data_IF_037216782906
#
_entry.id   IF_037216782906
#
_cell.length_a   1.000
_cell.length_b   1.000
_cell.length_c   1.000
_cell.angle_alpha   90.00
_cell.angle_beta   90.00
_cell.angle_gamma   90.00
#
_symmetry.space_group_name_H-M   'P 1'
#
loop_
_entity.id
_entity.type
_entity.pdbx_description
1 polymer ?
#
# COMPACT_ATOMS: atom_id res chain seq x y z
N UNK A 1 -29.70 6.44 7.84
CA UNK A 1 -29.30 5.41 8.94
C UNK A 1 -28.00 5.59 9.36
N UNK A 2 -27.42 6.72 9.83
CA UNK A 2 -26.66 6.06 10.68
C UNK A 2 -26.60 5.30 11.92
N UNK A 3 -25.86 4.32 12.00
CA UNK A 3 -25.49 3.44 13.62
C UNK A 3 -25.87 4.63 14.90
N UNK A 4 -25.87 3.71 15.72
CA UNK A 4 -26.10 4.15 17.07
C UNK A 4 -24.87 4.94 17.04
N UNK A 5 -25.12 6.34 17.97
CA UNK A 5 -24.56 7.13 18.50
C UNK A 5 -23.08 6.23 18.93
N UNK A 6 -22.30 6.28 18.95
CA UNK A 6 -21.08 6.09 18.90
C UNK A 6 -19.79 7.02 19.69
N UNK A 7 -19.80 7.33 21.09
CA UNK A 7 -19.23 8.43 21.43
C UNK A 7 -17.52 8.11 20.91
N UNK A 8 -16.67 9.61 21.28
CA UNK A 8 -15.59 9.42 20.36
C UNK A 8 -14.45 8.63 21.06
N UNK A 9 -14.78 8.00 22.37
CA UNK A 9 -14.06 6.53 23.11
C UNK A 9 -14.03 5.47 22.29
N UNK A 10 -15.42 5.01 22.65
CA UNK A 10 -16.40 4.12 21.88
C UNK A 10 -15.69 3.92 20.43
N UNK A 11 -15.49 4.85 19.12
CA UNK A 11 -15.00 4.91 18.74
C UNK A 11 -13.05 4.74 18.01
N UNK A 12 -12.45 4.91 19.08
CA UNK A 12 -11.31 4.94 19.14
C UNK A 12 -11.04 3.44 19.41
N UNK A 13 -11.82 2.83 20.79
CA UNK A 13 -11.35 1.47 21.36
C UNK A 13 -11.89 0.55 20.34
N UNK A 14 -12.90 0.81 19.45
CA UNK A 14 -12.73 -0.25 17.90
C UNK A 14 -12.07 -0.30 17.15
N UNK A 15 -11.70 1.14 16.73
CA UNK A 15 -10.57 1.16 15.42
C UNK A 15 -9.29 0.09 16.23
N UNK A 16 -8.72 0.58 17.47
CA UNK A 16 -7.79 -0.22 18.34
C UNK A 16 -8.26 -2.07 18.50
N UNK A 17 -9.31 -2.12 18.20
CA UNK A 17 -9.64 -3.64 18.54
C UNK A 17 -9.68 -3.82 16.37
N UNK A 18 -10.15 -3.44 15.46
CA UNK A 18 -10.20 -3.54 14.44
C UNK A 18 -8.21 -3.76 13.70
N UNK A 19 -7.59 -2.65 14.02
CA UNK A 19 -6.39 -2.62 14.15
C UNK A 19 -5.66 -4.10 14.99
N UNK A 20 -6.24 -4.62 15.82
CA UNK A 20 -5.50 -6.09 16.51
C UNK A 20 -6.08 -7.14 15.80
N UNK A 21 -7.40 -7.32 14.88
CA UNK A 21 -7.50 -8.19 14.04
C UNK A 21 -6.91 -8.42 13.05
N UNK A 22 -6.39 -7.08 12.80
CA UNK A 22 -5.12 -7.45 11.33
C UNK A 22 -4.05 -7.47 11.32
N UNK A 23 -3.67 -7.09 12.57
CA UNK A 23 -2.67 -7.46 13.36
C UNK A 23 -2.55 -8.87 13.09
N UNK A 24 -3.23 -9.77 13.89
CA UNK A 24 -3.85 -11.01 14.20
C UNK A 24 -3.61 -11.91 12.80
N UNK A 25 -4.45 -11.57 12.10
CA UNK A 25 -4.54 -12.21 10.69
C UNK A 25 -3.26 -12.08 9.96
N UNK A 26 -2.59 -11.06 9.88
CA UNK A 26 -0.97 -10.97 9.41
C UNK A 26 -0.04 -11.62 9.55
N UNK A 27 -0.28 -12.11 11.52
CA UNK A 27 0.24 -13.26 11.67
C UNK A 27 0.20 -14.62 11.60
N UNK A 28 -1.00 -15.02 12.01
CA UNK A 28 -1.82 -16.33 11.58
C UNK A 28 -1.33 -16.66 10.11
N UNK A 29 -1.51 -15.76 9.39
CA UNK A 29 -0.58 -16.37 7.86
C UNK A 29 0.29 -16.30 7.65
N UNK A 30 1.24 -15.71 8.70
CA UNK A 30 2.82 -15.87 8.43
C UNK A 30 3.34 -17.24 8.94
N UNK A 31 2.28 -17.54 10.42
CA UNK A 31 2.48 -18.67 11.04
C UNK A 31 2.45 -20.04 9.84
N UNK A 32 1.42 -19.99 9.46
CA UNK A 32 0.96 -21.25 8.37
C UNK A 32 1.74 -21.02 7.45
N UNK A 33 2.37 -19.75 6.83
CA UNK A 33 3.56 -19.81 5.67
C UNK A 33 4.93 -20.30 6.24
N UNK A 34 5.17 -19.98 7.14
CA UNK A 34 6.70 -20.29 7.63
C UNK A 34 6.42 -22.07 8.29
N UNK A 35 5.10 -22.67 8.68
CA UNK A 35 5.17 -23.87 8.84
C UNK A 35 4.84 -24.73 7.89
N UNK A 36 4.44 -24.34 6.55
CA UNK A 36 4.62 -24.59 5.24
C UNK A 36 6.03 -24.81 4.74
N UNK A 37 6.75 -23.43 5.03
CA UNK A 37 8.32 -23.45 4.91
C UNK A 37 8.65 -24.79 5.49
N UNK A 38 9.07 -24.49 6.50
CA UNK A 38 9.36 -25.46 7.26
C UNK A 38 9.58 -26.69 6.92
N UNK A 39 7.84 -27.54 6.48
CA UNK A 39 7.67 -28.73 6.01
C UNK A 39 8.24 -29.31 5.15
N UNK A 40 8.39 -28.00 3.88
CA UNK A 40 8.99 -28.12 2.52
C UNK A 40 10.93 -28.11 2.63
N UNK A 41 11.10 -27.51 3.81
CA UNK A 41 12.90 -27.08 3.99
C UNK A 41 12.90 -25.90 2.78
N UNK A 42 12.20 -25.11 2.92
CA UNK A 42 11.90 -24.12 1.85
C UNK A 42 12.28 -22.68 3.19
N UNK A 43 13.36 -21.81 2.42
CA UNK A 43 13.69 -20.54 2.99
C UNK A 43 13.46 -19.32 2.47
N UNK A 44 12.14 -18.64 3.11
CA UNK A 44 12.14 -17.38 2.12
C UNK A 44 13.40 -16.39 2.00
N UNK A 45 12.86 -15.79 0.66
CA UNK A 45 13.54 -14.62 0.27
C UNK A 45 14.45 -13.61 1.18
N UNK A 46 13.53 -13.03 2.52
CA UNK A 46 14.05 -12.04 3.31
C UNK A 46 14.69 -12.84 4.60
N UNK A 47 14.79 -14.29 4.42
CA UNK A 47 15.25 -14.70 5.63
C UNK A 47 16.65 -15.84 5.01
N UNK A 48 16.87 -15.41 3.87
CA UNK A 48 18.14 -16.11 2.96
C UNK A 48 19.59 -15.39 3.76
N UNK A 49 20.33 -15.77 4.32
CA UNK A 49 21.76 -15.50 3.97
C UNK A 49 22.23 -15.73 3.07
N UNK A 50 23.17 -14.99 2.18
CA UNK A 50 24.14 -14.82 1.18
C UNK A 50 25.80 -15.47 1.69
N UNK A 51 25.77 -15.99 0.74
CA UNK A 51 27.48 -16.63 1.09
C UNK A 51 28.55 -15.79 0.84
N UNK A 52 29.31 -15.41 1.79
CA UNK A 52 29.98 -13.99 0.82
C UNK A 52 31.42 -14.78 0.66
N UNK A 53 31.43 -16.21 0.71
CA UNK A 53 32.50 -16.82 0.14
C UNK A 53 32.43 -17.60 -1.34
N UNK A 54 31.49 -17.23 -2.26
CA UNK A 54 31.07 -17.58 -3.42
C UNK A 54 31.77 -17.59 -4.78
N UNK A 55 33.20 -16.83 -4.51
CA UNK A 55 34.29 -16.94 -5.88
C UNK A 55 35.52 -17.60 -4.82
N UNK A 56 35.54 -18.33 -3.77
CA UNK A 56 36.61 -19.05 -3.00
C UNK A 56 36.58 -20.22 -3.52
N UNK A 57 37.45 -21.05 -3.23
CA UNK A 57 37.96 -22.69 -3.64
C UNK A 57 36.36 -23.71 -3.14
N UNK A 58 36.35 -24.37 -4.06
CA UNK A 58 34.95 -25.33 -4.10
C UNK A 58 34.86 -25.97 -3.42
N UNK A 59 35.84 -26.30 -1.91
CA UNK A 59 35.22 -26.59 -0.76
C UNK A 59 35.19 -25.60 0.34
N UNK A 60 35.46 -24.49 0.51
CA UNK A 60 35.06 -23.68 1.42
C UNK A 60 33.61 -23.03 0.84
N UNK A 61 33.68 -22.55 -0.58
CA UNK A 61 32.22 -22.22 -0.92
C UNK A 61 31.10 -22.80 -0.33
N UNK A 62 31.54 -24.63 -0.65
CA UNK A 62 30.06 -25.32 -0.44
C UNK A 62 29.79 -25.42 1.22
N UNK A 63 30.99 -25.24 1.80
CA UNK A 63 31.27 -25.38 3.29
C UNK A 63 30.52 -24.08 3.67
N UNK A 64 30.66 -22.73 3.56
CA UNK A 64 30.03 -21.77 3.75
C UNK A 64 28.38 -21.81 3.18
N UNK A 65 28.33 -22.28 1.73
CA UNK A 65 26.85 -22.24 1.60
C UNK A 65 25.93 -23.07 2.41
N UNK A 66 26.41 -24.47 3.21
CA UNK A 66 25.55 -25.11 3.82
C UNK A 66 25.60 -24.52 5.24
N UNK A 67 26.56 -23.65 5.69
CA UNK A 67 26.35 -22.90 6.99
C UNK A 67 25.14 -21.74 6.95
N UNK A 68 25.56 -21.21 5.46
CA UNK A 68 24.42 -20.35 5.15
C UNK A 68 23.09 -20.42 5.25
N UNK A 69 22.66 -21.59 4.48
CA UNK A 69 21.14 -22.48 4.44
C UNK A 69 20.76 -22.59 6.20
N UNK A 70 22.07 -23.30 6.64
CA UNK A 70 21.29 -23.98 8.00
C UNK A 70 21.25 -23.34 9.02
N UNK A 71 21.82 -21.50 9.07
CA UNK A 71 21.44 -20.60 9.41
C UNK A 71 20.62 -19.84 8.83
N UNK A 72 20.25 -19.52 7.77
CA UNK A 72 19.01 -19.00 7.29
C UNK A 72 17.61 -20.07 7.83
N UNK A 73 17.74 -21.32 7.93
CA UNK A 73 16.72 -22.71 8.40
C UNK A 73 16.58 -22.18 9.93
N UNK A 74 17.35 -21.61 10.59
CA UNK A 74 17.01 -21.23 11.94
C UNK A 74 16.86 -20.01 12.21
N UNK A 75 16.91 -19.03 11.29
CA UNK A 75 15.79 -17.62 11.38
C UNK A 75 14.60 -18.07 10.85
N UNK A 76 14.23 -18.62 10.34
CA UNK A 76 13.08 -18.71 9.88
C UNK A 76 12.29 -19.70 11.32
N UNK A 77 12.80 -20.78 12.05
CA UNK A 77 12.44 -21.24 12.79
C UNK A 77 11.99 -20.41 14.24
N UNK A 78 12.87 -19.46 14.49
CA UNK A 78 12.78 -18.56 15.43
C UNK A 78 12.02 -17.47 15.07
N UNK A 79 11.61 -17.16 14.07
CA UNK A 79 10.31 -16.09 13.49
C UNK A 79 9.11 -16.70 13.35
N UNK A 80 9.08 -18.20 13.20
CA UNK A 80 8.09 -19.12 13.41
C UNK A 80 7.60 -19.01 15.16
N UNK A 81 8.40 -19.04 15.95
CA UNK A 81 8.65 -19.40 17.29
C UNK A 81 8.16 -17.92 18.02
N UNK A 82 8.54 -16.98 17.00
CA UNK A 82 8.27 -15.46 17.69
C UNK A 82 7.10 -15.31 16.98
N UNK A 83 6.22 -15.63 15.95
CA UNK A 83 5.27 -15.48 15.71
C UNK A 83 3.87 -16.18 16.16
N UNK A 84 4.42 -17.42 16.48
CA UNK A 84 3.33 -17.89 17.87
C UNK A 84 3.16 -17.03 18.95
N UNK A 85 4.36 -16.53 19.81
CA UNK A 85 3.66 -15.80 20.90
C UNK A 85 3.18 -14.45 20.71
N UNK A 86 3.72 -13.91 19.88
CA UNK A 86 2.91 -12.67 19.32
C UNK A 86 1.04 -13.15 18.98
N UNK A 87 1.30 -14.11 18.71
CA UNK A 87 -0.38 -14.74 17.95
C UNK A 87 -0.69 -14.60 19.42
N UNK A 88 -0.71 -15.08 20.73
CA UNK A 88 -1.08 -15.66 22.31
C UNK A 88 -1.03 -14.53 22.73
N UNK A 89 -0.17 -13.03 22.03
CA UNK A 89 -0.30 -11.34 22.77
C UNK A 89 -1.53 -11.01 22.33
N UNK A 90 -1.87 -11.14 21.02
CA UNK A 90 -2.73 -10.59 20.24
C UNK A 90 -4.13 -10.85 20.57
N UNK A 91 -4.02 -12.18 20.65
CA UNK A 91 -5.44 -12.58 21.14
C UNK A 91 -5.77 -12.33 22.49
N UNK A 92 -4.58 -12.64 23.59
CA UNK A 92 -5.10 -11.95 25.04
C UNK A 92 -5.22 -10.29 24.96
N UNK A 93 -5.21 -9.75 23.82
CA UNK A 93 -5.00 -8.35 23.83
C UNK A 93 -6.89 -8.05 23.42
N UNK A 94 -7.02 -8.77 22.31
CA UNK A 94 -8.45 -9.16 21.54
C UNK A 94 -9.23 -9.11 22.74
N UNK A 95 -9.25 -10.56 23.40
CA UNK A 95 -9.87 -10.81 24.53
C UNK A 95 -10.31 -9.74 25.07
N UNK A 96 -9.48 -9.47 26.15
CA UNK A 96 -9.52 -7.99 26.77
C UNK A 96 -10.32 -6.60 26.17
N UNK A 97 -9.84 -6.37 25.04
CA UNK A 97 -10.69 -5.33 23.57
C UNK A 97 -11.87 -5.80 23.79
N UNK A 98 -12.40 -6.81 23.56
CA UNK A 98 -13.64 -7.48 22.96
C UNK A 98 -14.45 -6.67 24.73
N UNK A 99 -14.18 -7.67 25.33
CA UNK A 99 -15.12 -7.58 26.77
C UNK A 99 -15.26 -6.03 27.19
N UNK A 100 -13.82 -5.17 26.99
CA UNK A 100 -14.08 -3.68 27.32
C UNK A 100 -15.05 -3.33 26.05
N UNK A 101 -15.26 -3.36 24.90
CA UNK A 101 -16.48 -3.13 24.00
C UNK A 101 -17.71 -3.74 24.40
N UNK A 102 -17.85 -4.70 24.96
CA UNK A 102 -19.45 -5.38 25.21
C UNK A 102 -19.60 -4.56 26.51
N UNK A 103 -19.07 -4.19 27.39
CA UNK A 103 -19.27 -3.67 28.44
C UNK A 103 -19.56 -2.06 28.31
N UNK A 104 -19.02 -1.31 27.21
CA UNK A 104 -19.67 -0.08 26.53
C UNK A 104 -20.80 0.08 26.13
N UNK A 105 -21.16 -1.26 24.92
CA UNK A 105 -21.96 -1.10 24.12
C UNK A 105 -23.51 -1.87 24.83
N UNK A 106 -24.69 -1.20 24.57
CA UNK A 106 -25.74 -1.83 24.90
C UNK A 106 -25.88 -2.93 23.30
N UNK A 107 -26.14 -3.99 24.34
CA UNK A 107 -26.52 -5.19 23.42
C UNK A 107 -28.02 -5.41 22.46
N UNK A 108 -27.63 -4.22 21.51
CA UNK A 108 -28.48 -3.92 20.35
C UNK A 108 -28.40 -4.97 19.03
N UNK A 109 -29.27 -5.11 18.47
CA UNK A 109 -29.46 -5.50 16.92
C UNK A 109 -27.88 -4.64 16.37
N UNK A 110 -27.99 -3.45 16.61
CA UNK A 110 -26.97 -2.70 15.60
C UNK A 110 -25.26 -3.28 16.18
N UNK A 111 -25.11 -3.28 17.33
CA UNK A 111 -24.11 -3.55 17.92
C UNK A 111 -23.17 -4.80 17.84
N UNK A 112 -24.46 -5.99 17.67
CA UNK A 112 -24.58 -7.57 17.28
C UNK A 112 -23.71 -7.34 15.60
N UNK A 113 -24.69 -6.45 14.41
CA UNK A 113 -24.45 -6.05 13.52
C UNK A 113 -22.78 -5.47 13.19
N UNK A 114 -22.19 -4.60 13.42
CA UNK A 114 -20.86 -3.90 14.30
C UNK A 114 -19.62 -5.11 14.19
N UNK A 115 -19.55 -6.10 15.44
CA UNK A 115 -18.70 -6.97 15.60
C UNK A 115 -18.93 -7.72 14.54
N UNK A 116 -20.03 -8.63 13.75
CA UNK A 116 -20.33 -9.16 12.40
C UNK A 116 -19.43 -8.82 11.25
N UNK A 117 -19.64 -7.37 11.40
CA UNK A 117 -18.84 -7.02 10.04
C UNK A 117 -17.46 -7.18 10.55
N UNK A 118 -17.11 -6.30 11.54
CA UNK A 118 -15.41 -6.55 11.92
C UNK A 118 -15.14 -8.07 12.13
N UNK A 119 -15.67 -9.05 12.26
CA UNK A 119 -15.42 -10.91 12.03
C UNK A 119 -15.01 -10.98 10.66
N UNK A 120 -16.35 -10.87 9.72
CA UNK A 120 -16.30 -10.41 8.26
C UNK A 120 -14.81 -9.75 7.14
N UNK A 121 -14.85 -8.62 8.03
CA UNK A 121 -13.46 -7.97 7.74
C UNK A 121 -12.34 -8.61 7.80
N UNK A 122 -11.84 -9.24 9.04
CA UNK A 122 -11.02 -10.30 9.67
C UNK A 122 -10.70 -11.28 8.86
N UNK A 123 -11.85 -12.32 8.63
CA UNK A 123 -11.54 -13.50 8.27
C UNK A 123 -11.65 -12.93 6.38
N UNK A 124 -11.90 -11.97 5.58
CA UNK A 124 -11.49 -11.39 4.51
C UNK A 124 -9.83 -11.37 4.05
N UNK A 125 -9.69 -10.57 5.03
CA UNK A 125 -8.22 -10.17 4.95
C UNK A 125 -7.10 -11.29 5.17
N UNK A 126 -7.10 -11.92 5.97
CA UNK A 126 -6.67 -13.50 6.30
C UNK A 126 -7.01 -14.48 5.50
N UNK A 127 -7.91 -14.41 4.76
CA UNK A 127 -8.30 -15.32 3.27
C UNK A 127 -7.41 -14.96 2.07
N UNK A 128 -7.28 -13.37 1.94
CA UNK A 128 -6.33 -12.73 0.89
C UNK A 128 -4.66 -12.59 1.24
N UNK A 129 -4.43 -12.96 2.80
CA UNK A 129 -3.43 -13.03 2.84
C UNK A 129 -2.86 -14.67 2.93
N UNK A 130 -3.11 -15.58 2.92
CA UNK A 130 -3.62 -17.16 2.93
C UNK A 130 -3.23 -16.95 0.86
N UNK A 131 -4.05 -16.40 0.15
CA UNK A 131 -4.02 -16.47 -0.85
C UNK A 131 -2.35 -15.89 -1.69
N UNK A 132 -2.19 -15.06 -0.88
CA UNK A 132 -0.67 -14.29 -1.33
C UNK A 132 0.32 -15.27 -0.89
N UNK A 133 0.58 -15.93 0.24
CA UNK A 133 1.16 -16.56 1.10
C UNK A 133 1.28 -18.00 0.57
N UNK A 134 0.79 -18.54 -0.23
CA UNK A 134 0.51 -19.87 -1.09
C UNK A 134 1.36 -19.62 -2.83
N UNK A 135 0.99 -18.35 -3.08
CA UNK A 135 1.53 -18.04 -4.14
C UNK A 135 3.23 -18.08 -4.01
N UNK A 136 3.65 -17.19 -2.62
CA UNK A 136 4.75 -17.39 -2.30
C UNK A 136 5.41 -18.63 -2.30
N UNK A 137 4.79 -19.39 -1.91
CA UNK A 137 5.22 -20.81 -0.96
C UNK A 137 5.81 -21.51 -2.70
N UNK A 138 4.35 -21.39 -3.55
CA UNK A 138 4.39 -21.72 -4.99
C UNK A 138 5.61 -21.38 -5.65
N UNK A 139 6.41 -19.86 -5.45
CA UNK A 139 6.92 -19.38 -6.26
C UNK A 139 8.74 -20.22 -5.82
N UNK A 140 8.77 -20.17 -4.60
CA UNK A 140 9.75 -20.93 -3.51
C UNK A 140 10.38 -21.90 -3.75
N UNK A 141 9.18 -22.84 -4.22
CA UNK A 141 8.78 -24.39 -4.66
C UNK A 141 9.33 -24.53 -6.27
N UNK A 142 9.14 -23.75 -6.79
CA UNK A 142 9.51 -23.36 -8.62
C UNK A 142 10.88 -23.14 -8.58
N UNK A 143 11.70 -22.67 -7.66
CA UNK A 143 13.16 -22.66 -7.68
C UNK A 143 13.62 -23.47 -7.13
N UNK A 144 13.26 -24.37 -6.27
CA UNK A 144 13.62 -25.51 -6.37
C UNK A 144 13.34 -26.80 -7.02
N UNK A 145 14.78 -27.67 -7.34
CA UNK A 145 14.82 -28.96 -8.37
C UNK A 145 13.97 -29.92 -7.77
N UNK A 146 13.57 -30.37 -6.74
CA UNK A 146 12.86 -31.29 -6.42
C UNK A 146 11.60 -31.05 -6.42
N UNK A 147 11.31 -30.06 -5.98
CA UNK A 147 9.55 -29.09 -5.41
C UNK A 147 9.12 -28.95 -7.11
N UNK A 148 9.89 -28.54 -8.28
CA UNK A 148 9.51 -27.69 -9.12
C UNK A 148 8.73 -28.88 -9.69
N UNK A 149 8.63 -30.32 -9.86
CA UNK A 149 7.74 -31.16 -10.84
C UNK A 149 6.21 -31.27 -10.03
N UNK A 150 6.37 -31.13 -8.71
CA UNK A 150 4.86 -31.14 -7.61
C UNK A 150 4.02 -29.63 -7.98
N UNK A 151 4.81 -28.83 -8.10
CA UNK A 151 4.36 -27.26 -8.62
C UNK A 151 3.49 -27.85 -9.78
N UNK A 152 4.07 -28.44 -10.56
CA UNK A 152 3.57 -28.54 -12.12
C UNK A 152 2.26 -29.67 -12.22
N UNK A 153 2.53 -30.72 -11.40
CA UNK A 153 1.17 -31.53 -11.06
C UNK A 153 0.09 -30.51 -10.12
N UNK A 154 0.27 -29.53 -9.50
CA UNK A 154 -0.65 -29.21 -8.32
C UNK A 154 -0.55 -30.11 -6.89
N UNK A 155 0.56 -30.43 -6.78
CA UNK A 155 0.34 -31.37 -5.72
C UNK A 155 -0.37 -30.63 -4.02
N UNK A 156 -0.77 -31.41 -3.28
CA UNK A 156 -1.50 -30.65 -2.58
C UNK A 156 -0.54 -30.40 -1.22
N UNK A 157 0.57 -31.50 -1.29
CA UNK A 157 1.24 -30.83 -0.43
C UNK A 157 1.78 -29.71 0.29
N UNK A 158 1.83 -29.30 -1.67
CA UNK A 158 2.35 -27.90 -1.74
C UNK A 158 2.09 -26.61 -1.21
N UNK A 159 0.06 -27.27 -0.60
CA UNK A 159 -0.42 -26.27 0.22
C UNK A 159 -1.35 -26.96 1.34
N UNK A 160 -0.97 -27.77 1.94
CA UNK A 160 -2.29 -28.44 2.58
C UNK A 160 -2.20 -27.70 4.03
N UNK A 161 -1.04 -26.81 4.34
CA UNK A 161 -1.59 -26.49 5.83
C UNK A 161 -1.94 -24.91 5.48
N UNK A 162 -2.05 -24.74 4.67
CA UNK A 162 -3.70 -23.68 3.76
C UNK A 162 -4.88 -24.28 3.88
N UNK A 163 -5.93 -23.26 4.98
CA UNK A 163 -7.17 -23.64 5.07
C UNK A 163 -7.92 -23.87 3.51
N UNK A 164 -8.52 -25.08 3.62
CA UNK A 164 -9.34 -25.48 2.33
C UNK A 164 -10.02 -24.40 1.77
N UNK A 165 -11.11 -23.66 2.58
CA UNK A 165 -11.73 -22.17 2.23
C UNK A 165 -11.42 -21.45 1.61
N UNK A 166 -10.03 -21.28 1.28
CA UNK A 166 -9.59 -20.40 0.41
C UNK A 166 -9.23 -21.15 -1.21
N UNK A 167 -9.62 -21.97 -1.23
CA UNK A 167 -9.49 -22.73 -2.51
C UNK A 167 -10.86 -22.80 -3.22
N UNK A 168 -11.61 -21.58 -2.75
CA UNK A 168 -12.34 -21.35 -3.90
C UNK A 168 -11.78 -21.17 -4.92
N UNK A 169 -12.48 -21.91 -6.02
CA UNK A 169 -12.03 -21.32 -7.72
C UNK A 169 -11.44 -19.43 -7.70
N UNK A 170 -10.88 -19.73 -8.92
CA UNK A 170 -10.60 -18.08 -9.10
C UNK A 170 -11.40 -17.56 -9.73
N UNK A 171 -13.25 -17.67 -9.21
CA UNK A 171 -13.59 -16.93 -9.74
C UNK A 171 -13.60 -15.65 -9.50
N UNK A 172 -12.58 -14.73 -10.53
CA UNK A 172 -13.02 -13.55 -10.95
C UNK A 172 -13.98 -13.04 -9.87
N UNK A 173 -14.62 -12.84 -8.73
CA UNK A 173 -15.14 -11.87 -8.23
C UNK A 173 -14.40 -10.94 -8.53
N UNK A 174 -15.26 -10.15 -9.84
CA UNK A 174 -14.39 -8.32 -10.24
C UNK A 174 -14.70 -7.71 -9.17
N UNK A 175 -13.82 -7.67 -8.28
CA UNK A 175 -13.93 -6.23 -6.97
C UNK A 175 -14.38 -5.10 -8.52
N UNK A 176 -15.47 -5.04 -8.71
CA UNK A 176 -15.81 -3.81 -9.24
C UNK A 176 -15.78 -2.37 -8.05
N UNK A 177 -14.39 -2.09 -8.22
CA UNK A 177 -13.66 -0.78 -7.40
C UNK A 177 -14.19 0.14 -8.09
N UNK A 178 -14.97 0.40 -9.21
CA UNK A 178 -15.48 1.61 -9.34
C UNK A 178 -17.35 1.35 -9.81
N UNK A 179 -17.54 2.68 -9.06
CA UNK A 179 -19.31 2.67 -8.62
C UNK A 179 -19.68 4.11 -9.48
N UNK A 180 -20.67 3.73 -10.51
CA UNK A 180 -21.14 4.60 -11.20
C UNK A 180 -22.36 4.75 -10.62
N UNK A 181 -22.06 6.22 -10.49
CA UNK A 181 -23.62 6.60 -9.62
C UNK A 181 -24.10 7.79 -10.53
N UNK A 182 -23.75 8.43 -11.56
CA UNK A 182 -23.73 9.23 -12.53
C UNK A 182 -24.70 8.95 -13.69
N UNK A 183 -25.19 9.51 -14.14
CA UNK A 183 -26.06 8.93 -15.83
C UNK A 183 -25.07 9.10 -16.87
N UNK A 184 -23.49 9.44 -16.63
CA UNK A 184 -22.43 8.86 -17.72
C UNK A 184 -22.35 7.27 -17.59
N UNK A 185 -22.83 7.08 -18.70
CA UNK A 185 -22.70 5.45 -19.76
C UNK A 185 -21.10 5.25 -20.05
N UNK A 186 -20.37 4.51 -19.19
CA UNK A 186 -18.97 4.18 -18.96
C UNK A 186 -18.55 3.65 -20.62
N UNK A 187 -17.43 3.64 -21.50
CA UNK A 187 -17.23 3.05 -22.56
C UNK A 187 -16.50 1.77 -21.70
N UNK A 188 -16.31 0.70 -22.18
CA UNK A 188 -15.42 -0.27 -21.94
C UNK A 188 -14.04 -0.26 -21.64
N UNK A 189 -13.47 1.21 -22.13
CA UNK A 189 -11.99 1.38 -21.96
C UNK A 189 -12.31 2.31 -21.04
N UNK A 190 -12.94 3.06 -20.96
CA UNK A 190 -13.31 3.83 -19.38
C UNK A 190 -13.17 3.57 -18.52
N UNK A 191 -13.95 2.40 -18.13
CA UNK A 191 -14.02 1.22 -16.99
C UNK A 191 -13.15 0.76 -17.15
N UNK A 192 -12.26 0.00 -17.54
CA UNK A 192 -11.40 -0.78 -17.40
C UNK A 192 -10.10 0.14 -17.05
N UNK A 193 -9.48 1.75 -17.48
CA UNK A 193 -8.82 2.53 -16.86
C UNK A 193 -9.15 2.84 -15.64
N UNK A 194 -10.55 2.90 -14.77
CA UNK A 194 -10.70 3.59 -14.33
C UNK A 194 -10.61 2.38 -12.98
N UNK A 195 -10.91 0.63 -13.23
CA UNK A 195 -10.89 -0.31 -12.34
C UNK A 195 -9.44 -0.71 -12.15
N UNK A 196 -8.24 0.06 -12.52
CA UNK A 196 -6.96 -0.05 -12.03
C UNK A 196 -6.78 1.28 -10.87
N UNK A 197 -7.31 1.81 -10.69
CA UNK A 197 -7.87 2.50 -9.29
C UNK A 197 -6.79 4.31 -9.69
N UNK A 198 -7.28 5.05 -8.43
CA UNK A 198 -6.47 6.62 -8.71
C UNK A 198 -4.98 6.66 -8.40
N UNK A 199 -4.29 5.59 -7.75
CA UNK A 199 -3.12 5.70 -7.68
C UNK A 199 -2.25 5.07 -8.50
N UNK A 200 -2.93 4.46 -9.98
CA UNK A 200 -2.27 3.76 -11.23
C UNK A 200 -1.50 5.11 -11.71
N UNK A 201 -0.12 5.14 -12.28
CA UNK A 201 0.43 6.05 -12.97
C UNK A 201 0.95 5.63 -14.37
N UNK A 202 0.40 6.18 -15.36
CA UNK A 202 0.35 5.58 -16.72
C UNK A 202 1.83 6.09 -17.28
N UNK A 203 2.49 5.21 -17.49
CA UNK A 203 3.84 5.36 -18.38
C UNK A 203 3.72 6.47 -19.19
N UNK A 204 4.79 7.03 -18.71
CA UNK A 204 5.28 8.66 -19.30
C UNK A 204 6.20 8.42 -20.50
N UNK A 205 6.82 8.90 -21.18
CA UNK A 205 7.94 9.55 -21.97
C UNK A 205 8.80 10.37 -20.96
N UNK A 206 10.18 10.06 -20.76
CA UNK A 206 10.66 11.22 -20.18
C UNK A 206 10.92 12.80 -20.53
N UNK A 207 10.74 13.68 -19.97
CA UNK A 207 10.24 14.83 -19.86
C UNK A 207 11.36 15.75 -19.23
N UNK A 208 12.57 16.15 -19.96
CA UNK A 208 14.01 16.63 -19.25
C UNK A 208 13.39 17.83 -18.94
N UNK A 209 12.31 18.42 -19.68
CA UNK A 209 12.21 20.46 -19.45
C UNK A 209 11.79 20.04 -18.39
N UNK A 210 10.08 19.22 -17.69
CA UNK A 210 9.54 19.34 -16.63
C UNK A 210 10.33 19.04 -15.43
N UNK A 211 11.56 17.60 -15.71
CA UNK A 211 11.83 16.84 -14.58
C UNK A 211 13.18 17.90 -14.16
N UNK A 212 13.79 18.51 -15.02
CA UNK A 212 14.80 19.89 -14.57
C UNK A 212 14.57 20.85 -14.04
N UNK A 213 13.40 21.43 -14.30
CA UNK A 213 12.06 22.93 -13.40
C UNK A 213 12.03 22.11 -12.27
N UNK A 214 11.65 20.74 -11.87
CA UNK A 214 11.42 20.24 -10.79
C UNK A 214 12.46 20.01 -9.75
N UNK A 215 13.45 19.62 -10.26
CA UNK A 215 15.10 19.50 -9.70
C UNK A 215 15.01 21.12 -9.59
N UNK A 216 15.34 22.04 -10.35
CA UNK A 216 15.31 23.88 -9.82
C UNK A 216 14.34 24.10 -8.76
N UNK A 217 13.16 24.04 -8.77
CA UNK A 217 12.39 24.18 -7.69
C UNK A 217 12.90 23.37 -6.36
N UNK A 218 13.19 22.41 -6.46
CA UNK A 218 13.46 21.31 -5.29
C UNK A 218 14.56 22.15 -4.41
N UNK A 219 16.13 22.41 -5.36
CA UNK A 219 17.18 23.07 -4.86
C UNK A 219 17.11 24.93 -4.84
N UNK A 220 15.86 25.39 -5.16
CA UNK A 220 15.59 26.62 -4.54
C UNK A 220 14.82 26.30 -3.31
N UNK A 221 13.49 25.15 -3.04
CA UNK A 221 13.69 25.27 -1.66
C UNK A 221 14.83 24.72 -0.49
N UNK A 222 15.60 24.36 -0.78
CA UNK A 222 16.37 23.63 0.21
C UNK A 222 17.36 24.77 0.42
N UNK A 223 17.90 25.87 -0.83
CA UNK A 223 18.44 27.09 -0.21
C UNK A 223 17.18 27.82 0.47
N UNK A 224 16.17 28.29 0.48
CA UNK A 224 15.14 29.07 0.98
C UNK A 224 15.13 28.50 2.56
N UNK A 225 15.26 27.16 2.34
CA UNK A 225 14.83 26.92 3.66
C UNK A 225 16.29 26.87 4.70
N UNK A 226 17.86 26.93 3.84
CA UNK A 226 18.60 26.97 4.64
C UNK A 226 19.41 28.65 4.90
N UNK A 227 18.85 29.87 3.97
CA UNK A 227 19.09 31.01 4.36
C UNK A 227 17.95 31.33 5.44
N UNK A 228 17.14 31.17 5.40
CA UNK A 228 15.71 31.25 6.55
C UNK A 228 15.72 30.74 7.83
N UNK A 229 16.38 29.55 7.45
CA UNK A 229 16.62 29.11 8.66
C UNK A 229 17.26 29.10 9.97
N UNK A 230 18.11 30.66 10.16
CA UNK A 230 18.41 30.55 11.52
C UNK A 230 17.59 32.13 12.42
N UNK A 231 16.03 31.99 11.82
CA UNK A 231 15.16 32.78 12.38
C UNK A 231 14.67 31.90 13.51
N UNK A 232 14.81 31.55 14.55
CA UNK A 232 14.79 31.56 15.63
C UNK A 232 13.58 31.60 16.26
N UNK A 233 12.14 32.38 15.45
CA UNK A 233 11.10 32.64 16.25
C UNK A 233 9.92 32.06 16.35
N UNK A 234 9.14 32.28 17.47
CA UNK A 234 8.14 31.26 17.50
C UNK A 234 7.32 31.30 16.31
N UNK A 235 7.39 30.01 15.39
CA UNK A 235 6.48 30.36 14.21
C UNK A 235 4.91 30.31 14.68
N UNK A 236 3.99 31.00 14.73
CA UNK A 236 2.85 31.35 14.75
C UNK A 236 2.37 31.05 13.86
N UNK A 237 1.55 29.69 13.93
CA UNK A 237 1.00 29.32 12.38
C UNK A 237 -0.19 30.05 12.19
N UNK A 238 -0.47 31.00 11.41
CA UNK A 238 -1.64 31.33 10.44
C UNK A 238 -1.88 30.47 9.18
N UNK A 239 -3.11 30.28 8.97
CA UNK A 239 -3.33 29.80 7.96
C UNK A 239 -3.29 30.96 6.46
N UNK A 240 -2.63 30.57 5.63
CA UNK A 240 -3.13 30.84 4.00
C UNK A 240 -3.33 31.94 3.80
N UNK A 241 -2.03 32.67 3.20
CA UNK A 241 -2.17 33.36 1.99
C UNK A 241 -1.67 32.85 0.46
N UNK A 242 -2.41 32.13 -0.30
CA UNK A 242 -1.58 31.70 -1.70
C UNK A 242 -0.03 32.56 -1.63
N UNK A 243 0.90 31.52 -1.81
CA UNK A 243 2.74 32.02 -1.65
C UNK A 243 2.49 32.63 -3.20
N UNK A 244 2.83 33.27 -3.77
CA UNK A 244 3.00 33.67 -4.81
C UNK A 244 4.69 32.89 -5.16
N UNK A 245 4.70 32.04 -6.26
CA UNK A 245 6.37 31.82 -6.65
C UNK A 245 7.06 33.16 -6.26
N UNK A 246 7.74 32.73 -5.41
CA UNK A 246 9.29 33.71 -5.14
C UNK A 246 10.15 33.16 -5.93
N UNK A 247 10.38 33.79 -7.27
CA UNK A 247 10.93 34.20 -8.78
C UNK A 247 12.76 34.39 -7.72
N UNK A 248 12.74 34.96 -6.62
CA UNK A 248 14.14 35.40 -5.91
C UNK A 248 15.00 33.52 -5.42
N UNK A 249 16.08 33.35 -5.87
CA UNK A 249 16.58 32.13 -5.14
C UNK A 249 17.88 33.10 -4.46
N UNK A 250 18.33 32.39 -3.27
CA UNK A 250 19.62 33.03 -2.40
C UNK A 250 20.64 32.54 -3.59
N UNK A 251 21.70 33.37 -3.14
CA UNK A 251 22.65 33.41 -4.08
C UNK A 251 23.47 32.12 -3.49
N UNK A 252 24.59 31.49 -4.51
CA UNK A 252 25.68 30.78 -4.12
C UNK A 252 26.95 31.16 -3.08
N UNK A 253 27.33 30.22 -2.52
CA UNK A 253 28.60 30.63 -1.38
C UNK A 253 28.50 30.60 -0.20
N UNK A 254 26.95 30.62 0.17
CA UNK A 254 26.72 30.62 1.77
C UNK A 254 27.21 29.40 2.27
N UNK A 255 26.58 28.27 1.25
CA UNK A 255 26.91 26.98 2.23
C UNK A 255 27.75 25.86 1.37
N UNK A 256 28.78 26.01 1.26
CA UNK A 256 29.22 24.87 0.46
C UNK A 256 28.75 23.51 0.47
N UNK A 257 28.39 23.06 1.16
CA UNK A 257 27.81 21.61 1.05
C UNK A 257 26.68 21.59 0.72
N UNK A 258 25.80 22.80 0.53
CA UNK A 258 24.43 22.57 -0.72
C UNK A 258 24.93 22.72 -1.87
N UNK A 259 25.67 23.77 -2.57
CA UNK A 259 26.61 24.18 -3.02
C UNK A 259 26.90 22.59 -3.68
N UNK A 260 27.87 21.67 -2.86
CA UNK A 260 28.46 20.68 -3.42
C UNK A 260 27.00 19.72 -3.95
N UNK A 261 25.97 19.69 -3.03
CA UNK A 261 25.29 18.71 -3.61
C UNK A 261 24.27 19.45 -4.77
N UNK A 262 24.27 20.68 -4.99
CA UNK A 262 23.12 21.31 -5.80
C UNK A 262 24.14 20.70 -7.14
N UNK A 263 25.07 20.85 -7.70
CA UNK A 263 26.46 20.38 -8.41
C UNK A 263 26.06 19.24 -8.92
N UNK A 264 26.48 18.33 -8.04
CA UNK A 264 26.53 16.60 -7.70
C UNK A 264 24.97 16.54 -8.38
N UNK A 265 23.87 17.12 -7.91
CA UNK A 265 22.53 16.74 -8.17
C UNK A 265 22.16 17.15 -9.48
N UNK A 266 22.69 18.32 -10.43
CA UNK A 266 22.78 18.63 -11.34
C UNK A 266 23.59 17.65 -12.44
N UNK A 267 24.86 17.04 -11.84
CA UNK A 267 25.61 16.48 -13.07
C UNK A 267 24.96 15.15 -13.02
N UNK A 268 24.23 14.87 -12.07
CA UNK A 268 23.83 13.06 -11.85
C UNK A 268 22.72 13.42 -12.77
N UNK A 269 21.67 14.44 -13.15
CA UNK A 269 20.61 15.21 -13.73
C UNK A 269 21.10 14.68 -15.23
N UNK A 270 22.24 15.51 -15.44
CA UNK A 270 22.60 15.48 -17.14
C UNK A 270 22.50 13.92 -17.53
N UNK A 271 23.42 13.13 -16.91
CA UNK A 271 24.02 11.72 -16.79
C UNK A 271 22.80 10.69 -16.94
N UNK A 272 21.77 11.17 -16.20
CA UNK A 272 20.35 10.43 -16.25
C UNK A 272 19.66 10.83 -17.68
N UNK A 273 19.57 11.89 -17.87
CA UNK A 273 18.93 12.38 -19.08
C UNK A 273 19.59 11.96 -20.48
N UNK A 274 20.95 11.77 -20.33
CA UNK A 274 21.69 11.20 -21.59
C UNK A 274 21.98 9.90 -21.58
N UNK A 275 21.42 8.87 -20.79
CA UNK A 275 21.47 7.72 -20.62
C UNK A 275 19.70 7.22 -20.56
N UNK A 276 18.84 7.69 -20.87
CA UNK A 276 17.88 7.84 -20.69
C UNK A 276 16.44 8.28 -21.78
N UNK A 277 17.10 9.03 -22.28
CA UNK A 277 16.63 9.74 -23.15
C UNK A 277 15.95 9.05 -24.54
N UNK A 278 17.03 8.10 -25.14
CA UNK A 278 16.31 7.53 -25.84
C UNK A 278 16.10 6.06 -25.99
N UNK A 279 15.89 5.72 -24.68
CA UNK A 279 15.63 4.19 -24.64
C UNK A 279 14.00 4.05 -24.82
N UNK A 280 13.66 2.84 -25.26
CA UNK A 280 11.81 2.87 -25.49
C UNK A 280 11.28 2.55 -24.54
N UNK A 281 10.30 3.04 -24.11
CA UNK A 281 9.33 3.08 -23.31
C UNK A 281 8.33 2.47 -23.96
N UNK A 282 8.04 1.01 -22.90
CA UNK A 282 7.49 0.00 -22.98
C UNK A 282 5.62 0.87 -22.12
N UNK A 283 4.43 1.06 -22.87
CA UNK A 283 3.22 1.74 -22.50
C UNK A 283 3.04 0.64 -21.38
N UNK A 284 2.17 1.19 -20.20
CA UNK A 284 1.52 0.06 -19.82
C UNK A 284 -0.35 0.55 -19.62
N UNK A 285 -0.49 0.93 -20.60
CA UNK A 285 -1.79 1.54 -21.45
C UNK A 285 -2.24 0.76 -22.66
N UNK A 286 -3.31 0.52 -23.03
CA UNK A 286 -3.55 0.61 -24.45
C UNK A 286 -3.90 1.39 -25.19
N UNK A 287 -4.28 1.98 -26.97
CA UNK A 287 -4.22 3.25 -27.02
C UNK A 287 -5.56 3.57 -26.93
N UNK A 288 -6.69 2.45 -26.62
CA UNK A 288 -7.88 2.77 -26.50
C UNK A 288 -7.99 3.63 -24.46
N UNK A 289 -7.26 3.04 -24.22
CA UNK A 289 -7.55 3.65 -22.36
C UNK A 289 -7.14 4.79 -22.25
N UNK A 290 -5.43 4.71 -23.08
CA UNK A 290 -5.31 6.55 -23.01
C UNK A 290 -5.95 7.27 -23.49
N UNK A 291 -7.05 7.09 -24.36
CA UNK A 291 -7.86 7.92 -25.29
C UNK A 291 -9.20 8.41 -24.44
N UNK A 292 -9.40 6.88 -23.37
CA UNK A 292 -10.62 7.12 -22.79
C UNK A 292 -9.88 8.04 -21.20
N UNK A 293 -8.72 8.33 -20.60
CA UNK A 293 -8.14 9.25 -20.04
C UNK A 293 -8.96 11.09 -20.08
N UNK A 294 -8.24 10.83 -21.99
CA UNK A 294 -8.43 12.64 -22.38
C UNK A 294 -10.43 12.96 -22.66
N UNK A 295 -10.54 11.63 -22.59
CA UNK A 295 -12.64 11.80 -22.60
C UNK A 295 -13.39 12.16 -21.01
N UNK A 296 -12.62 11.24 -20.58
CA UNK A 296 -13.14 11.30 -18.99
C UNK A 296 -12.53 12.76 -18.03
N UNK A 297 -10.97 13.47 -18.70
CA UNK A 297 -10.70 14.42 -18.22
C UNK A 297 -11.49 15.54 -18.73
N UNK A 298 -12.09 15.67 -19.76
CA UNK A 298 -12.74 16.54 -20.49
C UNK A 298 -14.43 16.55 -20.59
N UNK A 299 -14.78 15.67 -19.66
CA UNK A 299 -16.59 15.57 -19.60
C UNK A 299 -16.39 16.39 -18.54
N UNK A 300 -17.61 17.37 -18.67
CA UNK A 300 -17.84 18.47 -17.12
C UNK A 300 -18.86 17.78 -16.12
N UNK A 301 -19.69 16.89 -16.94
CA UNK A 301 -20.81 16.50 -16.49
C UNK A 301 -20.64 15.63 -15.14
N UNK A 302 -19.07 15.18 -15.18
CA UNK A 302 -18.87 13.96 -14.35
C UNK A 302 -18.07 14.28 -13.22
N UNK A 303 -17.73 13.88 -12.34
CA UNK A 303 -16.87 14.20 -11.22
C UNK A 303 -16.66 12.94 -10.49
N UNK A 304 -15.29 12.39 -10.87
CA UNK A 304 -14.41 11.16 -10.00
C UNK A 304 -13.40 11.34 -8.78
N UNK A 305 -13.98 10.65 -7.73
CA UNK A 305 -13.83 10.80 -6.64
C UNK A 305 -13.39 9.38 -5.75
N UNK A 306 -12.29 9.47 -4.79
CA UNK A 306 -11.93 8.03 -4.54
C UNK A 306 -13.86 7.96 -3.05
N UNK A 307 -14.41 6.56 -2.67
CA UNK A 307 -15.28 6.49 -2.12
C UNK A 307 -14.38 6.69 -0.83
N UNK A 308 -15.77 7.25 0.30
CA UNK A 308 -15.36 7.50 1.21
C UNK A 308 -15.08 6.05 2.36
N UNK A 309 -15.46 4.76 1.85
CA UNK A 309 -15.17 3.38 2.28
C UNK A 309 -14.48 2.88 1.45
N UNK A 310 -13.76 2.04 2.08
CA UNK A 310 -13.51 0.99 0.74
C UNK A 310 -12.41 0.74 -0.03
N UNK A 311 -11.45 2.14 -0.24
CA UNK A 311 -10.53 2.54 -1.18
C UNK A 311 -10.89 2.26 -2.74
N UNK A 312 -12.15 2.18 -3.03
CA UNK A 312 -13.12 2.23 -3.97
C UNK A 312 -12.84 3.79 -5.15
N UNK A 313 -13.46 4.08 -6.01
CA UNK A 313 -13.58 4.67 -7.09
C UNK A 313 -15.05 4.82 -7.05
N UNK A 314 -15.51 6.15 -6.93
CA UNK A 314 -17.19 6.73 -7.23
C UNK A 314 -16.89 7.92 -8.71
N UNK A 315 -18.29 7.56 -9.58
CA UNK A 315 -18.30 8.74 -10.57
C UNK A 315 -19.24 9.60 -10.13
N UNK A 316 -19.86 10.30 -10.41
CA UNK A 316 -21.03 11.26 -9.67
C UNK A 316 -21.23 12.07 -10.59
N UNK A 317 -22.11 12.82 -10.94
CA UNK A 317 -22.74 13.85 -11.99
C UNK A 317 -22.42 14.91 -10.74
N UNK A 318 -21.57 15.79 -11.73
CA UNK A 318 -20.76 17.21 -11.10
C UNK A 318 -22.32 18.70 -10.45
N UNK A 319 -23.48 18.21 -11.26
CA UNK A 319 -24.16 18.98 -11.00
C UNK A 319 -24.74 18.51 -9.63
N UNK A 320 -24.99 17.39 -9.39
CA UNK A 320 -25.84 16.38 -7.70
C UNK A 320 -24.41 16.61 -7.27
N UNK A 321 -23.59 16.76 -7.20
CA UNK A 321 -22.36 16.84 -6.07
C UNK A 321 -22.11 18.66 -6.24
N UNK A 322 -21.99 19.16 -6.83
CA UNK A 322 -22.41 20.56 -6.37
C UNK A 322 -23.27 20.79 -5.54
N UNK A 323 -24.53 20.81 -5.37
CA UNK A 323 -25.74 21.35 -4.85
C UNK A 323 -25.23 20.36 -3.36
N UNK A 324 -24.96 19.10 -3.09
CA UNK A 324 -25.11 18.48 -2.32
C UNK A 324 -23.57 19.29 -1.20
N UNK A 325 -22.80 19.79 -2.27
CA UNK A 325 -22.13 19.89 -1.13
C UNK A 325 -22.01 21.68 -0.57
N UNK A 326 -23.00 22.46 -1.75
CA UNK A 326 -23.35 23.74 -1.28
C UNK A 326 -24.76 23.19 0.19
N UNK A 327 -25.38 22.81 0.34
CA UNK A 327 -26.05 22.22 0.88
C UNK A 327 -25.50 21.45 2.08
N UNK A 328 -24.36 21.19 2.37
CA UNK A 328 -23.98 20.61 3.52
C UNK A 328 -22.86 22.24 3.67
N UNK A 329 -22.46 22.75 2.86
CA UNK A 329 -22.14 24.07 3.49
C UNK A 329 -22.63 25.18 3.90
N UNK A 330 -23.94 25.11 3.55
CA UNK A 330 -25.11 26.16 4.06
C UNK A 330 -26.05 25.28 5.46
N UNK A 331 -25.55 24.29 5.60
CA UNK A 331 -25.91 23.86 7.02
C UNK A 331 -25.36 23.90 8.23
N UNK A 332 -26.00 25.51 8.94
CA UNK A 332 -25.33 26.14 10.10
C UNK A 332 -25.27 24.84 11.54
N UNK A 333 -25.48 23.70 11.47
CA UNK A 333 -25.17 22.91 12.64
C UNK A 333 -24.25 22.22 12.82
N UNK A 334 -23.30 22.42 11.34
CA UNK A 334 -22.13 21.89 11.19
C UNK A 334 -21.12 23.07 11.51
N UNK A 335 -21.29 24.34 11.26
CA UNK A 335 -20.62 25.13 11.83
C UNK A 335 -20.77 25.99 13.19
N UNK A 336 -20.09 25.28 13.66
CA UNK A 336 -20.22 25.55 15.12
C UNK A 336 -19.21 26.87 15.23
N UNK A 337 -19.80 28.03 15.58
CA UNK A 337 -19.21 29.24 15.86
C UNK A 337 -19.63 29.16 17.20
#
# INVERSE_FOLDING_TARGET
>A
MFGPHLDESCLRDRRLHENNLSKLARTRSDIVFLTQCKRLDLVPKGMRIRNPLQNCNRLLNHTAEALCHRTSCQLRSIALKSSYSRQNLLEQKLTKSTLDLQSKLPNTVDSQAVFKATENSYRWELSNLFRRKTGKVLSLAREDPILKPLVDLRHPILTDKFPRSYKAQPTAISRNNVFNISRHALAPAEKSHLEKGLSYCPTRQLDPVSLGFDLHQFICRVRLREYFGESQGDFVYTPTVVKQRAEWTPPEGRNQCIDRFTKSAMAHFDAFIAANRSKPVKPNLRPQERKAIGSLRRNPDITIRPADKGGDLTILNTADYIKEAESQLSNQVFIGL
#
